data_IF_776067522289
#
_entry.id   IF_776067522289
#
_cell.length_a   1.000
_cell.length_b   1.000
_cell.length_c   1.000
_cell.angle_alpha   90.00
_cell.angle_beta   90.00
_cell.angle_gamma   90.00
#
_symmetry.space_group_name_H-M   'P 1'
#
loop_
_entity.id
_entity.type
_entity.pdbx_description
1 polymer ?
#
# COMPACT_ATOMS: atom_id res chain seq x y z
N UNK A 1 -0.75 -6.26 -5.34
CA UNK A 1 -0.69 -7.00 -4.15
C UNK A 1 -1.37 -6.24 -3.21
N UNK A 2 -2.12 -6.99 -2.27
CA UNK A 2 -2.75 -6.99 -0.82
C UNK A 2 -1.66 -6.32 0.03
N UNK A 3 -2.16 -6.16 1.32
CA UNK A 3 -1.45 -5.73 2.33
C UNK A 3 -0.83 -7.10 2.95
N UNK A 4 -1.16 -8.03 2.56
CA UNK A 4 -0.81 -9.50 3.56
C UNK A 4 0.29 -9.87 2.58
N UNK A 5 -0.01 -9.46 1.32
CA UNK A 5 0.74 -10.35 0.35
C UNK A 5 1.82 -9.90 0.38
N UNK A 6 2.01 -8.11 0.61
CA UNK A 6 3.30 -7.42 0.67
C UNK A 6 4.12 -7.66 1.66
N UNK A 7 3.59 -8.19 2.58
CA UNK A 7 3.97 -8.28 3.95
C UNK A 7 4.52 -9.40 3.86
N UNK A 8 4.49 -10.93 3.62
CA UNK A 8 4.36 -12.26 3.48
C UNK A 8 5.93 -12.03 2.47
N UNK A 9 5.88 -11.74 1.52
CA UNK A 9 6.86 -11.26 0.59
C UNK A 9 8.04 -10.43 1.15
N UNK A 10 8.09 -9.50 1.57
CA UNK A 10 8.73 -8.26 2.31
C UNK A 10 9.27 -9.56 3.66
N UNK A 11 8.91 -10.13 4.21
CA UNK A 11 9.33 -11.39 5.61
C UNK A 11 10.14 -12.06 5.07
N UNK A 12 9.43 -12.98 3.86
CA UNK A 12 10.29 -13.37 2.84
C UNK A 12 11.72 -12.89 2.55
N UNK A 13 11.80 -11.66 1.87
CA UNK A 13 13.23 -10.93 1.57
C UNK A 13 14.45 -10.72 2.78
N UNK A 14 13.58 -10.38 3.39
CA UNK A 14 14.24 -9.74 5.01
C UNK A 14 15.38 -11.10 4.87
N UNK A 15 14.24 -12.34 5.32
CA UNK A 15 14.88 -13.46 5.55
C UNK A 15 16.11 -13.69 4.90
N UNK A 16 16.01 -13.74 3.69
CA UNK A 16 16.65 -14.07 2.24
C UNK A 16 18.45 -13.16 2.71
N UNK A 17 17.97 -11.74 2.59
CA UNK A 17 18.80 -10.99 2.90
C UNK A 17 19.82 -11.12 4.25
N UNK A 18 19.25 -11.53 5.54
CA UNK A 18 19.77 -11.81 6.59
C UNK A 18 20.63 -13.23 6.60
N UNK A 19 20.35 -14.25 5.48
CA UNK A 19 20.89 -15.70 5.62
C UNK A 19 22.13 -15.64 4.56
N UNK A 20 21.83 -14.46 3.65
CA UNK A 20 23.27 -14.11 2.41
C UNK A 20 22.73 -12.32 1.60
N UNK A 21 23.79 -11.47 2.67
CA UNK A 21 23.67 -10.63 2.56
C UNK A 21 24.07 -10.02 0.88
N UNK A 22 25.29 -11.02 0.48
CA UNK A 22 25.95 -10.71 -0.52
C UNK A 22 24.55 -11.62 -1.85
N UNK A 23 23.90 -12.52 -1.67
CA UNK A 23 22.58 -12.30 -2.36
C UNK A 23 22.32 -11.13 -3.20
N UNK A 24 21.49 -11.65 -4.35
CA UNK A 24 20.63 -11.15 -5.20
C UNK A 24 19.33 -10.31 -4.43
N UNK A 25 19.01 -11.34 -3.69
CA UNK A 25 17.36 -10.44 -2.84
C UNK A 25 17.82 -9.74 -1.56
N UNK A 26 17.18 -8.17 -1.96
CA UNK A 26 17.33 -7.33 -1.32
C UNK A 26 15.50 -6.95 -0.87
N UNK A 27 15.51 -6.86 0.26
CA UNK A 27 13.95 -5.86 0.48
C UNK A 27 13.45 -4.45 -0.16
N UNK A 28 12.49 -4.72 -0.65
CA UNK A 28 12.15 -3.35 -1.10
C UNK A 28 11.04 -2.61 -1.07
N UNK A 29 10.66 -1.37 -1.13
CA UNK A 29 10.33 -0.20 -0.31
C UNK A 29 8.74 -0.52 -0.69
N UNK A 30 7.91 -0.12 0.11
CA UNK A 30 6.28 -0.64 -0.05
C UNK A 30 5.91 1.07 -0.77
N UNK A 31 5.26 0.76 -1.53
CA UNK A 31 4.25 1.70 -2.45
C UNK A 31 2.79 1.25 -2.48
N UNK A 32 1.73 2.27 -1.56
CA UNK A 32 1.01 1.87 -1.30
C UNK A 32 -0.19 2.91 -1.75
N UNK A 33 -0.99 2.38 -2.79
CA UNK A 33 -1.33 3.38 -3.87
C UNK A 33 -3.34 2.81 -2.89
N UNK A 34 -3.81 3.48 -2.05
CA UNK A 34 -5.06 4.02 -1.37
C UNK A 34 -6.00 4.99 -2.39
N UNK A 35 -6.81 3.90 -2.36
CA UNK A 35 -8.25 4.50 -3.01
C UNK A 35 -9.54 4.19 -2.57
N UNK A 36 -10.61 4.48 -3.45
CA UNK A 36 -11.59 3.60 -2.94
C UNK A 36 -12.97 3.41 -4.66
N UNK A 37 -13.53 2.38 -4.09
CA UNK A 37 -14.18 1.70 -5.65
C UNK A 37 -14.96 2.38 -6.01
N UNK A 38 -15.26 3.89 -5.41
CA UNK A 38 -16.43 5.22 -5.76
C UNK A 38 -15.02 6.32 -6.59
N UNK A 39 -13.73 6.14 -6.08
CA UNK A 39 -12.92 7.06 -6.97
C UNK A 39 -12.66 6.96 -8.40
N UNK A 40 -13.52 8.08 -9.20
CA UNK A 40 -12.87 7.82 -10.75
C UNK A 40 -11.82 8.56 -11.09
N UNK A 41 -10.77 9.08 -10.55
CA UNK A 41 -9.47 9.12 -10.61
C UNK A 41 -8.50 8.25 -9.93
N UNK A 42 -8.76 7.02 -9.48
CA UNK A 42 -8.16 6.10 -9.09
C UNK A 42 -8.45 5.22 -10.04
N UNK A 43 -9.66 5.23 -10.67
CA UNK A 43 -9.52 3.99 -12.22
C UNK A 43 -9.23 4.96 -12.79
N UNK A 44 -8.76 5.96 -13.36
CA UNK A 44 -8.24 6.70 -14.38
C UNK A 44 -6.84 6.38 -14.29
N UNK A 45 -6.06 6.90 -13.19
CA UNK A 45 -4.95 5.98 -12.67
C UNK A 45 -4.58 4.55 -12.88
N UNK A 46 -5.30 3.91 -12.42
CA UNK A 46 -4.98 2.35 -13.20
C UNK A 46 -5.27 2.17 -14.30
N UNK A 47 -6.21 2.85 -15.31
CA UNK A 47 -5.60 2.84 -16.42
C UNK A 47 -4.92 3.60 -17.50
N UNK A 48 -4.44 4.50 -17.06
CA UNK A 48 -3.25 4.77 -17.64
C UNK A 48 -1.60 4.48 -17.06
N UNK A 49 -1.90 5.13 -15.65
CA UNK A 49 -0.16 5.23 -14.97
C UNK A 49 0.23 3.79 -14.88
N UNK A 50 -0.16 3.10 -14.11
CA UNK A 50 0.04 1.56 -13.83
C UNK A 50 -0.23 0.67 -15.02
N UNK A 51 -0.69 0.74 -15.76
CA UNK A 51 -0.88 0.22 -17.26
C UNK A 51 1.07 0.07 -18.41
N UNK A 52 1.43 1.46 -17.70
CA UNK A 52 2.60 2.07 -18.72
C UNK A 52 3.37 0.61 -18.65
N UNK A 53 4.20 0.06 -19.30
CA UNK A 53 5.26 -1.21 -19.25
C UNK A 53 6.57 -0.90 -18.14
N UNK A 54 6.69 0.24 -18.63
CA UNK A 54 7.93 1.36 -17.93
C UNK A 54 7.48 1.64 -16.29
N UNK A 55 6.56 1.78 -15.85
CA UNK A 55 6.61 2.27 -14.43
C UNK A 55 5.72 0.79 -13.64
N UNK A 56 5.16 -0.50 -14.84
CA UNK A 56 5.46 -1.67 -14.05
C UNK A 56 6.68 -2.13 -13.75
N UNK A 57 7.89 -1.92 -14.42
CA UNK A 57 9.16 -2.65 -14.36
C UNK A 57 9.90 -1.69 -13.50
N UNK A 58 9.65 -0.53 -13.38
CA UNK A 58 10.14 0.48 -12.03
C UNK A 58 9.34 0.02 -10.50
N UNK A 59 8.20 -0.54 -10.71
CA UNK A 59 7.28 -0.97 -9.83
C UNK A 59 7.92 -2.37 -9.17
N UNK A 60 7.88 -3.04 -10.19
CA UNK A 60 8.70 -4.57 -9.77
C UNK A 60 10.02 -4.93 -9.15
N UNK A 61 10.69 -3.78 -9.77
CA UNK A 61 11.98 -3.97 -9.50
C UNK A 61 12.20 -3.07 -8.25
N UNK A 62 11.82 -2.32 -7.91
CA UNK A 62 12.39 -1.42 -6.76
C UNK A 62 10.86 -1.28 -5.21
N UNK A 63 9.58 -1.70 -5.79
CA UNK A 63 8.77 -1.85 -4.86
C UNK A 63 7.99 -3.05 -4.55
N UNK A 64 7.46 -2.96 -3.31
CA UNK A 64 6.39 -3.56 -3.22
C UNK A 64 4.49 -3.08 -3.51
N UNK A 65 4.14 -3.49 -4.58
CA UNK A 65 3.03 -2.16 -4.75
C UNK A 65 1.99 -2.97 -4.07
N UNK A 66 1.36 -2.08 -3.63
CA UNK A 66 0.45 -2.60 -2.26
C UNK A 66 -0.72 -1.65 -2.80
N UNK A 67 -2.19 -2.44 -3.19
CA UNK A 67 -3.59 -1.80 -3.61
C UNK A 67 -4.43 -1.65 -1.83
N UNK A 68 -4.90 -0.52 -1.37
CA UNK A 68 -5.48 -0.36 -0.07
C UNK A 68 -6.47 0.23 -0.70
N UNK A 69 -7.82 -0.59 -0.17
CA UNK A 69 -8.97 0.19 -0.28
C UNK A 69 -9.24 0.50 0.80
N UNK A 70 -9.41 2.03 1.31
CA UNK A 70 -9.89 3.13 2.07
C UNK A 70 -11.08 2.53 2.89
N UNK A 71 -11.79 2.00 1.95
CA UNK A 71 -13.25 1.46 2.86
C UNK A 71 -13.59 0.23 2.86
N UNK A 72 -12.56 -0.64 2.55
CA UNK A 72 -11.96 -2.04 2.81
C UNK A 72 -12.90 -2.52 4.30
N UNK A 73 -13.22 -3.64 4.50
CA UNK A 73 -13.76 -4.09 5.59
C UNK A 73 -13.60 -5.07 6.11
N UNK A 74 -12.29 -5.99 5.73
CA UNK A 74 -11.70 -6.79 6.33
C UNK A 74 -10.80 -6.24 7.13
N UNK A 75 -10.25 -6.82 8.42
CA UNK A 75 -9.46 -6.50 9.39
C UNK A 75 -7.83 -6.95 8.98
N UNK A 76 -7.21 -6.06 9.16
CA UNK A 76 -5.53 -5.77 8.80
C UNK A 76 -5.57 -6.26 10.29
N UNK A 77 -4.42 -7.35 10.30
CA UNK A 77 -3.54 -7.47 11.74
C UNK A 77 -2.00 -7.34 11.30
N UNK A 78 -1.43 -6.31 11.90
CA UNK A 78 0.16 -5.76 11.53
C UNK A 78 1.15 -5.15 13.03
N UNK A 79 1.80 -5.88 13.16
CA UNK A 79 2.69 -5.07 14.15
C UNK A 79 2.03 -5.17 15.44
N UNK A 80 1.25 -6.92 15.83
CA UNK A 80 0.31 -7.15 17.14
C UNK A 80 -0.66 -5.51 17.23
N UNK A 81 -1.24 -5.45 16.20
CA UNK A 81 -2.18 -4.26 15.98
C UNK A 81 -3.09 -4.45 15.04
N UNK A 82 -4.40 -4.46 15.41
CA UNK A 82 -5.81 -4.94 14.99
C UNK A 82 -6.26 -3.55 13.78
N UNK A 83 -6.33 -3.57 12.87
CA UNK A 83 -6.83 -2.42 12.03
C UNK A 83 -8.55 -2.96 11.31
N UNK A 84 -9.48 -2.26 11.53
CA UNK A 84 -10.63 -2.37 11.08
C UNK A 84 -11.27 -1.22 10.63
N UNK A 85 -12.45 -1.34 10.34
CA UNK A 85 -13.25 -0.38 9.52
C UNK A 85 -13.98 0.14 10.45
N UNK A 86 -14.00 1.15 11.37
CA UNK A 86 -15.39 1.07 12.39
C UNK A 86 -16.63 1.56 11.81
N UNK A 87 -17.09 2.13 10.25
CA UNK A 87 -18.08 1.95 10.01
C UNK A 87 -18.54 0.31 9.80
N UNK A 88 -18.20 -0.46 9.38
CA UNK A 88 -18.46 -1.43 9.13
C UNK A 88 -19.40 -1.96 10.51
N UNK A 89 -19.36 -1.87 11.77
CA UNK A 89 -20.04 -2.19 13.29
C UNK A 89 -21.35 -1.18 12.99
N UNK A 90 -21.50 -0.20 11.91
CA UNK A 90 -22.70 0.24 11.99
C UNK A 90 -23.38 0.59 10.78
N UNK A 91 -22.79 -0.80 9.49
CA UNK A 91 -23.39 -0.78 8.77
C UNK A 91 -23.82 0.68 8.15
N UNK A 92 -22.33 1.40 8.03
CA UNK A 92 -21.97 2.48 7.18
C UNK A 92 -21.22 2.87 6.32
N UNK A 93 -20.82 3.09 5.87
CA UNK A 93 -19.34 3.92 4.69
C UNK A 93 -18.35 4.39 6.20
N UNK A 94 -17.27 3.85 6.25
CA UNK A 94 -15.84 4.49 7.31
C UNK A 94 -15.08 4.42 6.79
N UNK A 95 -13.94 5.15 7.11
CA UNK A 95 -12.39 4.86 6.95
C UNK A 95 -11.61 3.54 7.07
N UNK A 96 -10.73 2.68 6.86
CA UNK A 96 -10.40 1.70 7.16
C UNK A 96 -9.23 2.19 7.63
N UNK A 97 -8.70 2.08 9.70
CA UNK A 97 -8.33 2.67 10.63
C UNK A 97 -6.44 2.69 9.89
N UNK A 98 -5.86 1.37 9.48
CA UNK A 98 -4.74 1.52 8.14
C UNK A 98 -4.55 2.29 7.42
N UNK A 99 -5.61 3.04 6.41
CA UNK A 99 -5.67 3.90 5.42
C UNK A 99 -5.33 5.20 6.05
N UNK A 100 -6.38 5.50 7.25
CA UNK A 100 -5.92 6.69 7.60
C UNK A 100 -4.85 6.70 8.56
N UNK A 101 -4.29 5.78 9.51
CA UNK A 101 -3.10 5.93 9.67
C UNK A 101 -2.16 6.65 8.54
N UNK A 102 -2.22 5.45 7.65
CA UNK A 102 -0.65 6.14 6.44
C UNK A 102 -0.96 7.09 5.91
N UNK A 103 -1.76 7.86 5.69
CA UNK A 103 -2.35 9.13 5.18
C UNK A 103 -2.22 9.98 6.04
N UNK A 104 -1.96 9.81 7.53
CA UNK A 104 -1.98 10.77 8.40
C UNK A 104 -2.95 11.44 9.06
N UNK A 105 -4.17 10.74 8.63
CA UNK A 105 -5.29 11.39 8.71
C UNK A 105 -6.56 12.32 7.49
N UNK A 106 -5.51 12.46 6.44
CA UNK A 106 -5.30 13.37 5.34
C UNK A 106 -5.92 12.60 4.26
N UNK A 107 -7.19 12.46 4.57
CA UNK A 107 -8.16 11.58 3.09
C UNK A 107 -8.46 11.97 2.03
N UNK A 108 -7.41 12.19 0.96
CA UNK A 108 -7.70 12.43 -0.34
C UNK A 108 -7.35 11.82 -1.22
N UNK A 109 -8.21 11.36 -2.28
CA UNK A 109 -8.05 10.02 -3.26
C UNK A 109 -7.89 9.85 -4.64
N UNK A 110 -6.93 9.49 -5.25
CA UNK A 110 -6.06 9.04 -4.65
C UNK A 110 -5.27 9.22 -4.39
N UNK A 111 -4.57 8.75 -3.24
CA UNK A 111 -3.23 9.23 -2.58
C UNK A 111 -1.99 7.84 -2.60
N UNK A 112 -1.23 8.09 -3.02
CA UNK A 112 0.04 7.18 -2.58
C UNK A 112 0.79 7.53 -1.35
N UNK A 113 1.46 6.20 -0.38
CA UNK A 113 2.77 6.14 0.13
C UNK A 113 4.03 5.41 -0.26
N UNK A 114 4.94 6.42 0.26
CA UNK A 114 6.31 5.23 0.42
C UNK A 114 6.60 5.33 1.24
N UNK A 115 6.41 4.09 1.49
CA UNK A 115 7.23 3.60 3.15
C UNK A 115 8.66 2.48 2.89
N UNK A 116 9.55 2.98 3.79
CA UNK A 116 11.04 2.50 3.56
C UNK A 116 10.89 0.95 3.99
N UNK A 117 12.21 0.01 3.59
CA UNK A 117 11.90 -1.25 4.36
C UNK A 117 11.73 -1.63 5.72
N UNK A 118 11.89 -0.79 6.57
CA UNK A 118 11.28 -0.97 7.85
C UNK A 118 10.20 -0.16 7.71
N UNK A 119 9.19 0.12 6.99
CA UNK A 119 7.80 0.14 6.96
C UNK A 119 7.56 1.56 7.57
N UNK A 120 8.18 2.55 7.85
CA UNK A 120 8.29 3.76 8.49
C UNK A 120 8.02 4.26 6.86
N UNK A 121 7.22 5.58 7.05
CA UNK A 121 6.52 6.39 5.71
C UNK A 121 7.77 7.23 5.47
N UNK A 122 7.61 7.33 4.35
CA UNK A 122 9.17 8.29 3.59
C UNK A 122 8.43 9.78 3.16
N UNK A 123 7.46 9.62 2.24
CA UNK A 123 6.41 10.67 1.81
C UNK A 123 4.77 10.09 1.22
N UNK A 124 4.19 11.21 1.65
CA UNK A 124 2.49 10.82 1.24
C UNK A 124 2.39 12.11 -0.04
N UNK A 125 2.00 11.31 -1.29
CA UNK A 125 1.85 11.83 -2.47
C UNK A 125 0.11 11.99 -2.91
N UNK A 126 -0.35 13.30 -2.79
CA UNK A 126 -1.88 13.68 -2.72
C UNK A 126 -2.20 13.51 -4.35
N UNK A 127 -3.48 13.29 -4.43
CA UNK A 127 -4.45 13.09 -6.00
C UNK A 127 -3.80 12.72 -6.88
N UNK A 128 -4.19 12.73 -7.98
CA UNK A 128 -3.58 12.25 -9.24
C UNK A 128 -2.22 12.87 -9.92
N UNK A 129 -1.50 11.98 -9.92
CA UNK A 129 -0.28 12.77 -10.96
C UNK A 129 0.21 12.53 -12.89
N UNK A 130 -0.40 12.43 -13.05
CA UNK A 130 -0.71 11.82 -14.69
C UNK A 130 1.11 12.28 -15.14
#
# INVERSE_FOLDING_TARGET
MSWQEAMEQHQKDMKAYQENPKGSVKPKKFFVDVYTGWCGWCKKMDNSTFKDPNIIAIMNQYYYPVKLDAEMNDTIIFDNHIFINPGNAQGKRGTHQLAASILDFQMSYPSYVILDENISRLVIYKGYKP
#
